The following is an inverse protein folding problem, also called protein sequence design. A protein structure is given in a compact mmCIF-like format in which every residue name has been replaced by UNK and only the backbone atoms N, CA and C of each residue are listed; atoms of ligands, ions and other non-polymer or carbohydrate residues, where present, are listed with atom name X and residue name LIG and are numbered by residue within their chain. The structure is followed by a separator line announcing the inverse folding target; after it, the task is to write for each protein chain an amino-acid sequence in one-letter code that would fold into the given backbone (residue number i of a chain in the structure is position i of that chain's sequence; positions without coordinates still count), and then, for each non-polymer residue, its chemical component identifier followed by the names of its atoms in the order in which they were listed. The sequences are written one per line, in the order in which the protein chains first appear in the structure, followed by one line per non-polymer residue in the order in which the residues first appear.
data_IF_397331836938
#
_entry.id   IF_397331836938
#
_cell.length_a   1.000
_cell.length_b   1.000
_cell.length_c   1.000
_cell.angle_alpha   90.00
_cell.angle_beta   90.00
_cell.angle_gamma   90.00
#
_symmetry.space_group_name_H-M   'P 1'
#
loop_
_entity.id
_entity.type
_entity.pdbx_description
1 polymer ?
#
# COMPACT_ATOMS: atom_id res chain seq x y z
N UNK A 1 -24.78 -61.73 -11.33
CA UNK A 1 -25.02 -60.45 -10.29
C UNK A 1 -23.48 -60.86 -9.55
N UNK A 2 -22.71 -60.18 -9.95
CA UNK A 2 -21.31 -59.70 -9.38
C UNK A 2 -20.69 -58.56 -9.49
N UNK A 3 -21.00 -57.73 -8.58
CA UNK A 3 -20.54 -56.36 -8.13
C UNK A 3 -19.26 -56.64 -7.67
N UNK A 4 -18.42 -55.98 -8.62
CA UNK A 4 -16.44 -55.57 -8.84
C UNK A 4 -17.02 -54.40 -8.03
N UNK A 5 -16.51 -53.99 -6.79
CA UNK A 5 -15.82 -52.98 -5.83
C UNK A 5 -14.52 -52.53 -6.52
N UNK A 6 -14.61 -51.25 -7.01
CA UNK A 6 -13.46 -50.85 -7.65
C UNK A 6 -13.11 -49.68 -6.24
N UNK A 7 -11.90 -50.22 -5.42
CA UNK A 7 -11.44 -49.86 -4.45
C UNK A 7 -10.19 -48.50 -4.93
N UNK A 8 -10.69 -47.42 -5.23
CA UNK A 8 -9.78 -46.00 -5.58
C UNK A 8 -8.69 -45.80 -4.66
N UNK A 9 -7.74 -46.55 -4.76
CA UNK A 9 -6.38 -45.81 -3.81
C UNK A 9 -5.97 -44.53 -4.19
N UNK A 10 -6.34 -43.95 -3.35
CA UNK A 10 -5.63 -42.42 -3.54
C UNK A 10 -4.65 -42.20 -2.40
N UNK A 11 -3.80 -42.60 -3.64
CA UNK A 11 -2.17 -42.15 -3.06
C UNK A 11 -2.15 -41.06 -2.99
N UNK A 12 -2.05 -39.95 -1.62
CA UNK A 12 -1.01 -38.83 -1.58
C UNK A 12 0.26 -38.83 -1.90
N UNK A 13 0.73 -38.64 -3.23
CA UNK A 13 2.09 -37.99 -3.02
C UNK A 13 2.55 -36.59 -2.54
N UNK A 14 2.50 -37.16 -1.32
CA UNK A 14 3.79 -36.31 -0.35
C UNK A 14 4.93 -35.63 -0.87
N UNK A 15 5.01 -34.25 -1.60
CA UNK A 15 6.29 -34.22 -2.69
C UNK A 15 7.07 -34.11 -1.31
N UNK A 16 8.05 -34.56 -0.85
CA UNK A 16 9.07 -34.47 -0.47
C UNK A 16 10.30 -33.23 -1.30
N UNK A 17 9.91 -31.69 -1.04
CA UNK A 17 10.96 -31.37 -1.21
C UNK A 17 12.79 -31.64 -1.15
N UNK A 18 13.32 -32.23 -2.03
CA UNK A 18 14.44 -32.83 -1.89
C UNK A 18 15.30 -31.91 -2.11
N UNK A 19 16.51 -32.06 -0.62
CA UNK A 19 17.11 -31.03 -0.50
C UNK A 19 18.37 -31.14 -1.56
N UNK A 20 18.85 -29.51 -1.95
CA UNK A 20 20.05 -29.90 -3.33
C UNK A 20 21.07 -28.65 -2.71
N UNK A 21 22.08 -28.88 -3.32
CA UNK A 21 23.41 -27.85 -3.11
C UNK A 21 24.00 -27.97 -4.53
N UNK A 22 24.24 -27.00 -4.71
CA UNK A 22 25.48 -26.74 -6.13
C UNK A 22 26.58 -25.65 -5.47
N UNK A 23 27.69 -26.12 -5.62
CA UNK A 23 28.97 -25.15 -5.89
C UNK A 23 29.52 -25.08 -7.07
N UNK A 24 29.74 -23.75 -7.01
CA UNK A 24 30.52 -23.22 -8.46
C UNK A 24 31.93 -22.85 -8.14
N UNK A 25 32.62 -23.42 -8.45
CA UNK A 25 33.99 -22.17 -8.66
C UNK A 25 34.24 -21.12 -9.76
N UNK A 26 34.70 -20.26 -9.07
CA UNK A 26 34.19 -18.43 -9.59
C UNK A 26 36.13 -18.15 -9.78
N UNK A 27 37.01 -19.03 -9.59
CA UNK A 27 38.19 -18.66 -10.05
C UNK A 27 38.56 -17.87 -11.09
N UNK A 28 38.08 -18.38 -11.98
CA UNK A 28 38.27 -17.33 -13.60
C UNK A 28 36.95 -17.17 -13.48
N UNK A 29 36.57 -15.67 -13.39
CA UNK A 29 35.42 -15.04 -13.49
C UNK A 29 35.72 -13.87 -14.10
N UNK A 30 34.99 -13.23 -14.66
CA UNK A 30 34.80 -12.00 -15.51
C UNK A 30 35.07 -10.36 -14.74
N UNK A 31 34.87 -10.26 -12.98
CA UNK A 31 35.08 -9.32 -12.86
C UNK A 31 33.71 -9.36 -11.81
N UNK A 32 32.52 -9.70 -12.18
CA UNK A 32 31.42 -9.59 -11.18
C UNK A 32 30.04 -11.07 -11.54
N UNK A 33 29.80 -11.51 -10.24
CA UNK A 33 28.87 -12.09 -10.40
C UNK A 33 27.33 -11.52 -10.35
N UNK A 34 26.71 -12.27 -11.22
CA UNK A 34 25.16 -11.69 -11.51
C UNK A 34 24.40 -13.01 -10.78
N UNK A 35 23.26 -12.35 -10.03
CA UNK A 35 22.21 -12.85 -9.68
C UNK A 35 20.68 -12.98 -9.91
N UNK A 36 20.16 -13.37 -11.12
CA UNK A 36 19.06 -12.95 -11.69
C UNK A 36 17.73 -13.00 -10.14
N UNK A 37 17.32 -12.16 -9.98
CA UNK A 37 15.93 -12.44 -8.98
C UNK A 37 15.35 -11.65 -9.40
N UNK A 38 14.38 -12.35 -10.02
CA UNK A 38 12.80 -11.90 -10.46
C UNK A 38 12.53 -10.81 -11.44
N UNK A 39 11.97 -10.33 -11.56
CA UNK A 39 11.33 -9.23 -12.90
C UNK A 39 11.05 -7.81 -11.89
N UNK A 40 11.36 -7.08 -13.22
CA UNK A 40 11.04 -5.51 -12.95
C UNK A 40 10.29 -5.14 -13.88
N UNK A 41 9.22 -3.75 -13.29
CA UNK A 41 8.61 -2.81 -14.06
C UNK A 41 9.03 -1.52 -13.70
N UNK A 42 9.54 -0.81 -14.32
CA UNK A 42 9.73 0.58 -14.89
C UNK A 42 8.41 1.56 -14.47
N UNK A 43 8.64 2.34 -13.48
CA UNK A 43 7.55 3.64 -13.57
C UNK A 43 7.89 4.85 -14.27
N UNK A 44 6.94 4.95 -15.55
CA UNK A 44 7.54 6.49 -15.79
C UNK A 44 6.24 7.80 -14.99
N UNK A 45 5.54 7.24 -14.93
CA UNK A 45 4.47 8.20 -14.21
C UNK A 45 3.30 7.62 -13.75
N UNK A 46 2.11 8.71 -13.92
CA UNK A 46 0.98 8.35 -13.16
C UNK A 46 -0.26 8.97 -13.78
N UNK A 47 -1.37 7.98 -13.42
CA UNK A 47 -2.88 8.35 -13.92
C UNK A 47 -3.35 8.52 -12.71
N UNK A 48 -4.05 9.91 -12.24
CA UNK A 48 -4.37 10.39 -11.10
C UNK A 48 -6.39 10.07 -10.82
N UNK A 49 -6.59 9.88 -10.13
CA UNK A 49 -8.24 9.94 -9.22
C UNK A 49 -8.14 10.78 -8.22
N UNK A 50 -8.75 11.22 -8.73
CA UNK A 50 -8.91 12.70 -7.51
C UNK A 50 -10.32 12.38 -6.70
N UNK A 51 -10.53 12.29 -5.43
CA UNK A 51 -11.62 12.54 -4.41
C UNK A 51 -11.62 14.29 -3.66
N UNK A 52 -12.75 14.66 -3.03
CA UNK A 52 -12.37 15.87 -2.94
C UNK A 52 -13.81 15.68 -2.04
N UNK A 53 -13.62 15.80 -0.76
CA UNK A 53 -13.99 15.96 0.19
C UNK A 53 -14.44 17.18 0.75
N UNK A 54 -15.18 17.91 0.86
CA UNK A 54 -16.08 19.01 1.65
C UNK A 54 -16.55 19.36 2.53
N UNK A 55 -15.66 19.67 3.68
CA UNK A 55 -16.62 19.68 5.05
C UNK A 55 -17.26 20.63 5.48
N UNK A 56 -17.73 21.56 5.10
CA UNK A 56 -18.21 23.11 4.72
C UNK A 56 -19.83 22.25 4.66
N UNK A 57 -19.99 21.49 3.93
CA UNK A 57 -21.07 21.16 3.47
C UNK A 57 -22.04 20.04 4.87
N UNK A 58 -21.03 19.68 5.64
CA UNK A 58 -21.55 18.64 7.12
C UNK A 58 -21.82 19.90 8.49
N UNK A 59 -21.24 21.31 8.52
CA UNK A 59 -21.51 22.17 9.34
C UNK A 59 -23.12 22.51 9.39
N UNK A 60 -23.66 22.70 8.32
CA UNK A 60 -25.63 22.94 8.47
C UNK A 60 -25.88 21.44 8.55
N UNK A 61 -25.61 20.39 8.10
CA UNK A 61 -26.05 19.26 9.29
C UNK A 61 -25.37 19.22 10.36
N UNK A 62 -24.73 19.13 10.80
CA UNK A 62 -24.51 19.41 12.10
C UNK A 62 -25.26 19.46 13.13
N UNK A 63 -25.41 21.34 12.74
CA UNK A 63 -26.23 22.45 13.18
C UNK A 63 -27.55 22.43 13.42
N UNK A 64 -28.08 21.59 12.46
CA UNK A 64 -29.62 21.35 12.04
C UNK A 64 -30.07 20.12 13.12
N UNK A 65 -29.08 18.77 13.53
CA UNK A 65 -29.00 18.05 14.17
C UNK A 65 -28.94 18.40 15.86
N UNK A 66 -28.03 19.11 15.53
CA UNK A 66 -28.10 19.81 17.04
C UNK A 66 -29.37 20.34 17.74
N UNK A 67 -30.03 21.51 16.90
CA UNK A 67 -31.16 21.91 16.86
C UNK A 67 -32.22 21.23 17.29
N UNK A 68 -32.50 20.39 16.53
CA UNK A 68 -33.68 19.02 16.81
C UNK A 68 -33.17 18.53 18.10
N UNK A 69 -31.64 17.59 18.43
CA UNK A 69 -31.85 17.33 19.78
C UNK A 69 -32.23 18.29 21.04
N UNK A 70 -32.16 19.51 20.85
CA UNK A 70 -32.79 20.38 21.96
C UNK A 70 -33.48 20.72 21.86
N UNK A 71 -34.65 20.30 20.92
CA UNK A 71 -35.67 20.27 20.86
C UNK A 71 -36.48 19.46 21.61
N UNK A 72 -35.91 18.24 21.73
CA UNK A 72 -36.59 17.18 22.05
C UNK A 72 -36.20 17.58 24.11
N UNK A 73 -35.07 17.67 24.10
CA UNK A 73 -34.90 18.50 25.50
C UNK A 73 -36.25 18.92 26.87
N UNK A 74 -36.80 19.44 25.93
CA UNK A 74 -38.30 19.93 26.13
C UNK A 74 -39.04 19.11 27.10
N UNK A 75 -39.17 17.94 26.60
CA UNK A 75 -39.84 16.59 26.89
C UNK A 75 -39.08 16.04 28.32
N UNK A 76 -39.86 15.55 29.25
CA UNK A 76 -39.13 15.22 30.59
C UNK A 76 -39.02 14.05 30.37
N UNK A 77 -40.11 13.26 29.90
CA UNK A 77 -40.38 11.79 29.28
C UNK A 77 -39.35 11.40 28.74
N UNK A 78 -38.35 11.62 27.97
CA UNK A 78 -37.52 11.84 27.03
C UNK A 78 -36.09 11.70 27.26
N UNK A 79 -35.77 12.08 28.50
CA UNK A 79 -34.92 12.67 29.22
C UNK A 79 -33.55 11.93 28.75
N UNK A 80 -33.72 10.39 29.49
CA UNK A 80 -32.63 9.50 28.93
C UNK A 80 -32.20 9.51 27.29
N UNK A 81 -33.00 8.93 26.98
CA UNK A 81 -33.02 9.51 25.37
C UNK A 81 -32.10 10.49 24.55
N UNK A 82 -32.75 11.57 25.02
CA UNK A 82 -32.18 13.09 25.15
C UNK A 82 -30.69 13.25 25.06
N UNK A 83 -30.29 12.37 26.44
CA UNK A 83 -29.02 12.45 26.69
C UNK A 83 -28.30 11.79 26.10
N UNK A 84 -28.63 10.30 25.63
CA UNK A 84 -28.23 9.38 24.69
C UNK A 84 -27.64 9.97 23.19
N UNK A 85 -28.94 10.84 23.51
CA UNK A 85 -28.33 11.30 21.35
C UNK A 85 -27.39 12.22 21.31
N UNK A 86 -27.69 13.04 22.47
CA UNK A 86 -26.30 14.15 22.83
C UNK A 86 -25.42 13.94 23.28
N UNK A 87 -24.83 12.83 23.73
CA UNK A 87 -23.59 12.19 23.89
C UNK A 87 -23.04 11.35 22.25
N UNK A 88 -23.96 10.91 21.83
CA UNK A 88 -23.86 10.51 20.42
C UNK A 88 -23.58 11.36 19.03
N UNK A 89 -24.07 12.38 19.44
CA UNK A 89 -24.11 14.16 18.53
C UNK A 89 -22.33 14.58 19.47
N UNK A 90 -22.07 14.71 19.98
CA UNK A 90 -21.06 15.09 20.59
C UNK A 90 -19.85 14.22 20.18
N UNK A 91 -20.19 13.01 20.08
CA UNK A 91 -18.65 11.82 19.23
C UNK A 91 -18.80 12.29 17.96
N UNK A 92 -19.98 12.05 17.24
CA UNK A 92 -19.95 12.86 15.90
C UNK A 92 -19.03 14.05 15.76
N UNK A 93 -19.40 15.03 16.61
CA UNK A 93 -18.69 16.39 16.43
C UNK A 93 -17.32 16.15 16.59
N UNK A 94 -16.70 15.87 17.62
CA UNK A 94 -15.57 15.47 18.05
C UNK A 94 -14.65 14.70 16.81
N UNK A 95 -15.87 14.06 15.85
CA UNK A 95 -14.74 13.50 14.88
C UNK A 95 -14.57 14.13 13.81
N UNK A 96 -15.60 14.84 13.75
CA UNK A 96 -15.62 16.05 12.58
C UNK A 96 -14.34 16.70 12.50
N UNK A 97 -14.43 17.22 13.79
CA UNK A 97 -13.20 18.27 14.23
C UNK A 97 -11.82 17.91 14.10
N UNK A 98 -11.84 16.29 14.31
CA UNK A 98 -10.81 15.69 14.52
C UNK A 98 -10.20 15.73 12.39
N UNK A 99 -10.92 15.98 11.58
CA UNK A 99 -10.81 15.64 10.06
C UNK A 99 -10.19 17.24 9.84
N UNK A 100 -10.56 18.07 10.34
CA UNK A 100 -9.36 19.16 10.53
C UNK A 100 -8.03 18.90 10.99
N UNK A 101 -6.85 19.38 10.22
CA UNK A 101 -5.83 19.87 10.15
C UNK A 101 -5.79 20.62 11.64
N UNK A 102 -5.60 19.87 13.25
CA UNK A 102 -5.05 20.43 14.36
C UNK A 102 -3.99 21.42 13.94
N UNK A 103 -3.89 22.67 14.28
CA UNK A 103 -2.72 23.86 14.33
C UNK A 103 -1.82 23.30 14.89
N UNK A 104 -1.04 22.29 14.80
CA UNK A 104 0.75 22.18 15.39
C UNK A 104 1.31 23.51 14.96
N UNK A 105 1.64 23.94 15.93
CA UNK A 105 2.68 25.18 15.81
C UNK A 105 4.12 24.02 15.63
N UNK A 106 4.01 23.76 14.63
CA UNK A 106 5.69 22.85 14.59
C UNK A 106 6.60 23.53 13.28
N UNK A 107 7.39 24.40 13.69
CA UNK A 107 8.69 25.14 13.15
C UNK A 107 9.24 24.22 11.60
N UNK A 108 8.85 24.18 10.94
CA UNK A 108 10.00 23.55 9.96
C UNK A 108 9.28 22.29 8.86
N UNK A 109 7.99 22.70 8.31
CA UNK A 109 8.03 22.04 6.83
C UNK A 109 7.42 23.01 6.29
N UNK A 110 7.78 23.77 4.87
CA UNK A 110 7.44 24.56 3.40
C UNK A 110 6.13 25.46 3.96
N UNK A 111 5.89 26.67 4.70
CA UNK A 111 5.85 27.95 4.04
C UNK A 111 6.73 28.13 3.12
N UNK A 112 6.53 27.74 1.95
CA UNK A 112 7.33 28.24 0.74
C UNK A 112 6.10 28.70 -0.40
N UNK A 113 5.64 29.96 -0.94
CA UNK A 113 5.16 30.39 -2.05
C UNK A 113 3.68 30.41 -1.89
N UNK A 114 3.00 31.08 -1.17
CA UNK A 114 1.63 32.15 -1.09
C UNK A 114 0.06 31.13 -1.60
N UNK A 115 0.21 29.52 -1.05
CA UNK A 115 -0.79 28.77 -1.70
C UNK A 115 -1.53 28.33 -0.36
N UNK A 116 -2.50 28.21 -0.10
CA UNK A 116 -2.86 27.69 1.12
C UNK A 116 -3.41 26.30 1.64
N UNK A 117 -2.52 25.34 0.58
CA UNK A 117 -2.63 23.64 0.67
C UNK A 117 -1.28 23.56 1.80
N UNK A 118 -2.44 22.77 2.61
CA UNK A 118 -1.24 21.98 3.16
C UNK A 118 -0.97 20.36 3.75
N UNK A 119 -0.20 20.04 2.71
CA UNK A 119 0.32 18.53 2.93
C UNK A 119 0.10 17.57 4.22
N UNK A 120 -0.98 16.81 4.10
CA UNK A 120 -1.12 16.05 5.15
C UNK A 120 -0.49 14.87 5.18
N UNK A 121 0.44 14.19 4.18
CA UNK A 121 0.99 13.27 4.08
C UNK A 121 2.74 14.08 3.55
N UNK A 122 3.86 13.19 3.97
CA UNK A 122 5.18 13.88 4.17
C UNK A 122 5.90 13.80 3.39
N UNK A 123 5.73 13.24 2.60
CA UNK A 123 6.53 12.70 0.88
C UNK A 123 5.99 13.76 -0.53
N UNK A 124 5.94 14.88 -0.60
CA UNK A 124 5.25 16.10 -1.60
C UNK A 124 6.38 16.55 -1.67
N UNK A 125 7.35 16.56 -2.57
CA UNK A 125 8.49 17.69 -3.71
C UNK A 125 7.73 18.95 -4.14
N UNK A 126 8.42 20.17 -3.99
CA UNK A 126 8.03 21.51 -4.51
C UNK A 126 7.23 21.27 -5.74
N UNK A 127 7.87 20.29 -6.26
CA UNK A 127 7.23 19.98 -8.26
C UNK A 127 5.74 19.33 -8.29
N UNK A 128 5.60 18.54 -7.52
CA UNK A 128 4.39 17.69 -6.76
C UNK A 128 3.57 18.69 -6.48
N UNK A 129 3.87 19.16 -5.88
CA UNK A 129 2.93 20.85 -4.99
C UNK A 129 2.09 21.13 -5.88
N UNK A 130 3.30 22.08 -7.26
CA UNK A 130 2.78 22.58 -7.87
C UNK A 130 2.16 22.27 -9.15
N UNK A 131 2.28 20.77 -9.13
CA UNK A 131 1.02 20.16 -10.15
C UNK A 131 0.35 19.81 -9.60
N UNK A 132 0.27 19.36 -8.14
CA UNK A 132 -1.11 19.01 -7.85
C UNK A 132 -2.33 20.11 -8.01
N UNK A 133 -1.86 21.54 -7.41
CA UNK A 133 -2.64 22.50 -7.34
C UNK A 133 -2.60 22.97 -8.32
N UNK A 134 -2.19 22.85 -9.34
CA UNK A 134 -2.40 22.78 -11.40
C UNK A 134 -3.48 21.94 -11.66
N UNK A 135 -3.10 20.82 -11.41
CA UNK A 135 -4.38 19.78 -11.40
C UNK A 135 -5.69 20.15 -11.00
N UNK A 136 -5.55 20.60 -9.34
CA UNK A 136 -6.84 20.62 -8.59
C UNK A 136 -7.34 21.93 -9.46
N UNK A 137 -6.74 22.73 -9.67
CA UNK A 137 -7.64 24.22 -10.19
C UNK A 137 -7.56 23.62 -11.46
N UNK A 138 -7.38 23.13 -12.53
CA UNK A 138 -7.92 22.40 -13.70
C UNK A 138 -8.85 21.36 -14.18
N UNK A 139 -9.15 20.54 -12.41
CA UNK A 139 -9.98 20.04 -12.12
C UNK A 139 -11.71 20.56 -12.30
N UNK A 140 -10.96 21.57 -11.68
CA UNK A 140 -11.98 23.02 -11.17
C UNK A 140 -12.93 23.86 -12.55
N UNK A 141 -12.08 23.83 -13.11
CA UNK A 141 -12.11 24.50 -14.85
C UNK A 141 -13.30 23.51 -15.54
N UNK A 142 -11.89 22.12 -15.49
CA UNK A 142 -12.73 21.21 -16.48
C UNK A 142 -13.84 20.65 -16.30
N UNK A 143 -14.37 20.22 -14.85
CA UNK A 143 -15.71 20.40 -14.42
C UNK A 143 -16.76 21.22 -14.82
N UNK A 144 -16.35 22.35 -15.27
CA UNK A 144 -17.15 22.99 -16.49
C UNK A 144 -16.86 22.77 -18.02
N UNK A 145 -15.71 21.90 -18.60
CA UNK A 145 -15.25 21.64 -19.89
C UNK A 145 -15.17 20.52 -19.82
N UNK A 146 -15.58 19.63 -20.72
CA UNK A 146 -15.43 18.11 -20.89
C UNK A 146 -14.20 18.09 -21.62
N UNK A 147 -13.29 17.56 -20.85
CA UNK A 147 -11.98 16.97 -21.82
C UNK A 147 -11.84 15.28 -21.26
N UNK A 148 -11.71 14.44 -22.45
CA UNK A 148 -11.73 12.80 -22.52
C UNK A 148 -11.18 12.24 -21.51
N UNK A 149 -9.97 12.21 -21.12
CA UNK A 149 -9.44 11.47 -19.69
C UNK A 149 -9.74 12.54 -18.43
N UNK A 150 -10.30 13.66 -18.08
CA UNK A 150 -10.85 14.27 -17.17
C UNK A 150 -11.88 13.63 -17.08
N UNK A 151 -12.70 13.30 -18.16
CA UNK A 151 -14.41 13.34 -18.25
C UNK A 151 -14.68 12.11 -17.18
N UNK A 152 -13.49 10.39 -17.20
CA UNK A 152 -14.08 9.69 -16.34
C UNK A 152 -13.29 10.01 -15.50
N UNK A 153 -12.31 10.76 -14.86
CA UNK A 153 -12.25 11.41 -13.24
C UNK A 153 -13.30 11.94 -12.93
N UNK A 154 -14.02 12.76 -13.50
CA UNK A 154 -15.05 13.70 -12.92
C UNK A 154 -16.13 13.08 -13.15
N UNK A 155 -16.39 12.20 -14.12
CA UNK A 155 -17.59 10.83 -13.47
C UNK A 155 -17.73 10.13 -12.39
N UNK A 156 -16.37 9.87 -12.05
CA UNK A 156 -16.13 9.44 -10.79
C UNK A 156 -16.49 9.82 -9.64
N UNK A 157 -15.68 11.42 -9.68
CA UNK A 157 -16.14 12.51 -8.44
C UNK A 157 -17.80 13.09 -8.28
N UNK A 158 -18.59 12.48 -9.50
CA UNK A 158 -19.77 12.61 -9.66
C UNK A 158 -20.40 11.97 -8.41
N UNK A 159 -20.33 10.46 -8.76
CA UNK A 159 -20.70 9.73 -8.03
C UNK A 159 -20.23 9.64 -6.84
N UNK A 160 -19.48 10.01 -5.82
CA UNK A 160 -19.02 10.57 -4.63
C UNK A 160 -19.61 10.87 -3.77
N UNK A 161 -20.22 12.33 -4.77
CA UNK A 161 -20.72 13.63 -4.43
C UNK A 161 -22.17 13.40 -4.20
N UNK A 162 -22.84 12.62 -5.33
CA UNK A 162 -24.18 11.85 -5.27
C UNK A 162 -24.37 11.43 -4.16
N UNK A 163 -23.31 10.33 -3.39
CA UNK A 163 -23.57 9.25 -2.04
C UNK A 163 -23.72 10.37 -0.70
N UNK A 164 -22.71 11.62 -0.88
CA UNK A 164 -22.89 13.01 -0.08
C UNK A 164 -24.30 13.61 -0.13
N UNK A 165 -24.65 13.82 -1.15
CA UNK A 165 -26.17 14.43 -1.45
C UNK A 165 -27.45 13.61 -0.92
N UNK A 166 -27.00 12.27 -1.12
CA UNK A 166 -27.79 11.77 -0.52
C UNK A 166 -28.24 11.19 1.04
N UNK A 167 -27.05 10.97 1.22
CA UNK A 167 -27.06 10.93 2.81
C UNK A 167 -27.36 12.37 3.36
N UNK A 168 -26.96 13.47 2.78
CA UNK A 168 -27.72 14.92 3.04
C UNK A 168 -29.36 14.76 3.06
N UNK A 169 -29.68 14.54 1.65
CA UNK A 169 -31.14 14.16 1.36
C UNK A 169 -31.98 13.61 2.28
N UNK A 170 -31.53 12.19 2.47
CA UNK A 170 -32.27 11.31 3.40
C UNK A 170 -32.17 11.83 5.09
N UNK A 171 -31.35 12.57 5.39
CA UNK A 171 -31.37 13.22 6.93
C UNK A 171 -32.15 14.32 6.90
N UNK A 172 -31.85 15.24 5.85
CA UNK A 172 -33.19 16.75 5.50
C UNK A 172 -34.60 15.85 5.45
N UNK A 173 -34.49 15.11 4.62
CA UNK A 173 -36.45 14.52 4.65
C UNK A 173 -36.72 14.02 5.96
N UNK A 174 -35.67 13.44 6.85
CA UNK A 174 -35.90 12.35 7.61
C UNK A 174 -36.27 13.79 8.88
N UNK A 175 -35.37 14.80 8.84
CA UNK A 175 -35.63 16.24 9.83
C UNK A 175 -36.65 16.47 9.78
N UNK A 176 -37.37 16.72 8.62
CA UNK A 176 -38.75 17.60 8.68
C UNK A 176 -39.97 17.17 8.87
N UNK A 177 -39.79 15.46 8.65
CA UNK A 177 -40.66 14.58 9.56
C UNK A 177 -40.50 14.30 10.92
N UNK A 178 -39.33 14.48 11.59
CA UNK A 178 -39.24 14.71 12.86
C UNK A 178 -39.37 16.14 13.93
N UNK A 179 -39.26 17.14 12.84
CA UNK A 179 -39.54 18.67 13.02
C UNK A 179 -41.46 18.68 13.57
N UNK A 180 -41.91 18.04 12.46
CA UNK A 180 -43.12 18.13 12.38
C UNK A 180 -43.67 17.36 13.60
N UNK A 181 -43.39 15.84 13.77
CA UNK A 181 -43.68 15.38 15.11
C UNK A 181 -43.39 15.48 16.64
N UNK A 182 -42.47 16.34 16.81
CA UNK A 182 -41.85 17.22 17.75
C UNK A 182 -43.07 18.33 17.93
N UNK A 183 -43.50 19.12 16.61
CA UNK A 183 -44.08 20.42 17.01
C UNK A 183 -45.56 19.51 17.66
N UNK A 184 -45.98 18.45 16.74
CA UNK A 184 -47.27 17.77 16.67
C UNK A 184 -47.43 17.34 17.95
N UNK A 185 -46.85 16.73 18.17
CA UNK A 185 -46.22 15.98 19.99
C UNK A 185 -46.48 16.76 21.04
N UNK A 186 -45.73 18.68 20.94
CA UNK A 186 -46.22 19.47 21.88
C UNK A 186 -47.30 19.90 21.53
N UNK A 187 -48.39 19.63 20.82
CA UNK A 187 -49.89 20.79 20.57
C UNK A 187 -50.47 19.56 21.27
N UNK A 188 -49.68 18.42 21.40
CA UNK A 188 -50.89 17.10 21.88
C UNK A 188 -50.79 17.23 23.22
N UNK A 189 -49.12 17.40 23.81
CA UNK A 189 -48.40 17.11 25.55
C UNK A 189 -49.87 18.25 26.10
N UNK A 190 -49.89 19.71 25.21
CA UNK A 190 -50.71 20.97 25.78
C UNK A 190 -51.71 20.04 25.90
N UNK A 191 -52.86 18.89 25.14
CA UNK A 191 -54.07 18.76 24.96
C UNK A 191 -54.44 17.10 25.78
N UNK A 192 -53.28 16.72 26.31
CA UNK A 192 -53.56 15.47 27.15
C UNK A 192 -53.88 14.10 26.88
N UNK A 193 -53.09 13.05 27.47
CA UNK A 193 -53.12 11.77 26.79
C UNK A 193 -53.45 10.82 26.14
N UNK A 194 -51.95 10.87 24.95
CA UNK A 194 -52.25 9.04 24.39
C UNK A 194 -50.92 8.58 23.49
N UNK A 195 -50.85 6.99 24.41
CA UNK A 195 -49.85 6.31 24.60
C UNK A 195 -49.18 6.22 23.25
N UNK A 196 -49.86 6.19 22.23
CA UNK A 196 -49.58 6.03 20.33
C UNK A 196 -48.37 7.09 20.30
N UNK A 197 -47.99 8.14 21.14
CA UNK A 197 -47.21 9.13 20.25
C UNK A 197 -45.60 8.97 20.39
N UNK A 198 -45.76 8.25 21.90
CA UNK A 198 -44.36 7.95 22.39
C UNK A 198 -43.87 6.81 21.59
N UNK A 199 -44.79 5.61 20.85
CA UNK A 199 -44.07 5.34 19.60
C UNK A 199 -43.14 5.76 18.56
N UNK A 200 -44.27 6.55 18.35
CA UNK A 200 -43.59 7.50 17.17
C UNK A 200 -42.52 8.43 17.56
N UNK A 201 -42.54 9.13 18.38
CA UNK A 201 -40.99 9.71 19.06
C UNK A 201 -39.76 9.28 19.34
N UNK A 202 -40.42 7.61 20.03
CA UNK A 202 -39.16 6.68 20.15
C UNK A 202 -38.49 6.20 18.71
N UNK A 203 -39.69 5.80 17.30
CA UNK A 203 -39.13 5.59 16.20
C UNK A 203 -38.12 6.70 15.71
N UNK A 204 -38.52 7.84 15.49
CA UNK A 204 -37.44 9.08 15.23
C UNK A 204 -36.49 8.95 15.82
N UNK A 205 -36.21 8.75 17.49
CA UNK A 205 -34.90 8.77 18.36
C UNK A 205 -34.26 7.89 17.57
N UNK A 206 -34.80 7.19 17.42
CA UNK A 206 -33.67 5.29 16.75
C UNK A 206 -33.45 5.98 16.14
N UNK A 207 -34.05 6.43 14.71
CA UNK A 207 -33.58 7.11 13.32
C UNK A 207 -32.47 7.84 13.53
N UNK A 208 -32.38 8.76 13.88
CA UNK A 208 -31.31 10.31 14.19
C UNK A 208 -30.13 9.22 15.04
N UNK A 209 -30.69 8.19 15.73
CA UNK A 209 -29.67 7.72 16.53
C UNK A 209 -28.67 6.87 15.41
N UNK A 210 -29.41 6.03 14.60
CA UNK A 210 -28.92 5.16 13.07
C UNK A 210 -28.07 6.54 12.01
N UNK A 211 -28.39 7.76 12.09
CA UNK A 211 -27.92 8.45 11.28
C UNK A 211 -26.73 8.92 11.76
N UNK A 212 -26.63 9.47 12.80
CA UNK A 212 -25.40 9.84 13.52
C UNK A 212 -24.61 8.99 13.61
N UNK A 213 -24.67 7.67 13.83
CA UNK A 213 -23.78 6.66 13.74
C UNK A 213 -23.68 6.31 12.11
N UNK A 214 -24.40 6.13 10.84
CA UNK A 214 -23.68 6.50 9.58
C UNK A 214 -22.74 7.68 9.58
N UNK A 215 -23.17 8.53 9.91
CA UNK A 215 -22.31 9.94 9.80
C UNK A 215 -20.96 9.69 10.34
N UNK A 216 -20.78 9.05 11.75
CA UNK A 216 -19.65 8.92 12.40
C UNK A 216 -18.83 7.77 11.59
N UNK A 217 -19.00 6.50 11.42
CA UNK A 217 -18.48 5.76 10.29
C UNK A 217 -17.95 6.59 9.29
N UNK A 218 -18.65 7.56 8.28
CA UNK A 218 -18.36 8.15 7.39
C UNK A 218 -16.71 8.70 8.04
N UNK A 219 -17.06 9.81 8.78
CA UNK A 219 -15.78 10.51 9.44
C UNK A 219 -14.64 9.15 9.88
N UNK A 220 -15.02 8.69 10.69
CA UNK A 220 -14.11 7.35 10.83
C UNK A 220 -13.39 6.69 9.54
N UNK A 221 -13.68 6.29 8.60
CA UNK A 221 -13.45 6.23 7.13
C UNK A 221 -12.44 7.23 6.34
N UNK A 222 -12.63 8.50 6.20
CA UNK A 222 -12.27 9.06 5.97
C UNK A 222 -10.33 9.87 6.84
N UNK A 223 -11.11 9.79 8.29
CA UNK A 223 -9.82 10.18 9.48
C UNK A 223 -8.82 8.55 9.10
N UNK A 224 -9.24 7.25 9.04
CA UNK A 224 -9.01 6.45 8.86
C UNK A 224 -7.90 6.36 7.62
N UNK A 225 -8.54 6.73 6.19
CA UNK A 225 -7.91 6.80 5.13
C UNK A 225 -6.52 8.20 4.82
N UNK A 226 -6.88 9.22 5.51
CA UNK A 226 -5.91 10.34 5.91
C UNK A 226 -4.26 9.41 6.47
N UNK A 227 -5.08 8.30 8.17
CA UNK A 227 -4.21 7.99 8.36
C UNK A 227 -3.02 7.03 7.51
N UNK A 228 -3.99 5.94 6.71
CA UNK A 228 -3.61 4.90 5.49
C UNK A 228 -2.77 5.67 4.92
N UNK A 229 -3.08 6.65 4.20
CA UNK A 229 -2.85 7.79 3.29
C UNK A 229 -1.12 8.15 3.28
N UNK A 230 -0.47 8.45 4.85
CA UNK A 230 0.53 8.44 4.90
C UNK A 230 1.44 7.81 4.97
N UNK A 231 1.14 6.20 5.36
CA UNK A 231 2.02 5.07 4.77
C UNK A 231 1.54 4.85 3.52
N UNK A 232 1.21 5.43 2.66
CA UNK A 232 1.30 5.47 0.83
C UNK A 232 0.04 4.10 0.83
N UNK A 233 -0.66 3.83 1.83
CA UNK A 233 -1.52 2.48 1.83
C UNK A 233 -2.85 3.17 1.79
N UNK A 234 -3.52 2.61 0.86
CA UNK A 234 -5.02 2.43 0.17
C UNK A 234 -5.66 1.32 0.95
N UNK A 235 -7.04 2.24 1.55
CA UNK A 235 -7.81 1.11 2.26
C UNK A 235 -8.78 -0.46 1.21
N UNK A 236 -9.25 -1.36 0.95
CA UNK A 236 -9.97 -1.90 0.03
C UNK A 236 -11.17 -1.51 -0.12
N UNK A 237 -11.98 -0.30 0.61
CA UNK A 237 -13.33 -0.42 0.76
C UNK A 237 -13.11 1.04 0.40
N UNK A 238 -11.76 1.74 -0.12
CA UNK A 238 -12.02 2.98 -0.65
C UNK A 238 -12.43 2.89 -1.96
N UNK A 239 -12.06 2.60 -2.74
CA UNK A 239 -12.66 2.80 -3.98
C UNK A 239 -13.92 2.03 -4.57
N UNK A 240 -14.72 2.72 -4.90
CA UNK A 240 -16.02 2.33 -5.79
C UNK A 240 -15.62 0.94 -7.22
N UNK A 241 -16.71 0.20 -7.06
CA UNK A 241 -16.28 -0.82 -8.35
C UNK A 241 -15.73 -0.23 -9.72
N UNK A 242 -16.29 1.21 -10.00
CA UNK A 242 -15.99 1.73 -11.40
C UNK A 242 -15.04 2.54 -11.39
N UNK A 243 -14.11 2.72 -10.31
CA UNK A 243 -12.83 3.50 -9.84
C UNK A 243 -11.98 1.89 -10.08
N UNK A 244 -12.21 1.06 -9.75
CA UNK A 244 -11.37 -0.01 -9.59
C UNK A 244 -11.34 -0.84 -10.73
N UNK A 245 -12.77 -0.82 -11.55
CA UNK A 245 -12.54 -1.07 -13.01
C UNK A 245 -11.71 -0.50 -13.63
N UNK A 246 -11.54 0.92 -13.62
CA UNK A 246 -10.57 1.89 -14.57
C UNK A 246 -9.51 1.67 -13.50
N UNK A 247 -9.06 1.29 -12.71
CA UNK A 247 -7.65 1.02 -12.19
C UNK A 247 -6.97 -0.20 -12.98
N UNK A 248 -8.21 -1.51 -13.11
CA UNK A 248 -7.80 -2.78 -13.50
C UNK A 248 -7.49 -2.57 -15.09
N UNK A 249 -8.21 -1.82 -15.63
CA UNK A 249 -8.67 -1.23 -17.09
C UNK A 249 -7.25 -0.80 -17.43
N UNK A 250 -6.14 -0.07 -16.61
CA UNK A 250 -5.68 1.11 -17.03
C UNK A 250 -4.11 0.04 -16.80
N UNK A 251 -3.94 -0.88 -15.59
CA UNK A 251 -2.78 -1.88 -15.68
C UNK A 251 -2.99 -2.64 -16.68
N UNK A 252 -4.05 -3.51 -17.36
CA UNK A 252 -4.43 -4.60 -18.35
C UNK A 252 -3.82 -4.31 -19.68
N UNK A 253 -4.18 -2.63 -19.67
CA UNK A 253 -3.59 -1.91 -21.07
C UNK A 253 -2.06 -1.64 -21.09
N UNK A 254 -1.58 -2.00 -20.11
CA UNK A 254 -0.04 -1.96 -19.96
C UNK A 254 0.37 -3.65 -19.66
N UNK A 255 -0.18 -4.60 -20.39
CA UNK A 255 0.33 -5.70 -19.77
C UNK A 255 0.24 -6.37 -18.78
N UNK A 256 0.12 -5.67 -18.03
CA UNK A 256 0.20 -6.40 -16.09
C UNK A 256 -1.29 -7.19 -16.11
N UNK A 257 -0.87 -8.27 -15.41
CA UNK A 257 -1.43 -9.40 -15.81
C UNK A 257 -2.16 -9.06 -14.01
N UNK A 258 -2.91 -9.40 -13.33
CA UNK A 258 -3.51 -9.22 -12.27
C UNK A 258 -3.78 -10.94 -11.90
N UNK A 259 -3.84 -11.87 -10.81
CA UNK A 259 -4.31 -13.00 -10.45
C UNK A 259 -5.47 -12.27 -9.27
N UNK A 260 -5.82 -11.35 -8.73
CA UNK A 260 -7.00 -11.03 -8.49
C UNK A 260 -7.18 -9.46 -8.21
N UNK A 261 -8.75 -8.82 -8.51
CA UNK A 261 -8.94 -7.36 -8.30
C UNK A 261 -8.08 -7.19 -6.86
N UNK A 262 -7.81 -7.54 -6.12
CA UNK A 262 -6.89 -7.71 -4.51
C UNK A 262 -5.75 -6.88 -4.95
N UNK A 263 -4.65 -7.57 -6.06
CA UNK A 263 -3.85 -7.15 -6.55
C UNK A 263 -3.77 -5.92 -6.77
N UNK A 264 -4.31 -5.15 -7.46
CA UNK A 264 -4.63 -4.38 -7.80
C UNK A 264 -4.56 -2.99 -6.71
N UNK A 265 -4.80 -3.22 -5.80
CA UNK A 265 -4.24 -2.03 -4.49
C UNK A 265 -2.80 -2.31 -4.78
N UNK A 266 -2.10 -3.00 -4.38
CA UNK A 266 -0.46 -3.14 -4.37
C UNK A 266 0.22 -2.23 -5.53
N UNK A 267 -0.68 -2.00 -6.36
CA UNK A 267 0.11 -0.84 -7.33
C UNK A 267 -0.19 0.37 -7.19
N UNK A 268 -1.21 0.37 -5.98
CA UNK A 268 -1.60 1.68 -6.07
C UNK A 268 -0.60 2.76 -5.22
N UNK A 269 -0.60 3.91 -5.67
CA UNK A 269 -0.72 5.12 -4.52
C UNK A 269 -1.25 6.16 -3.69
N UNK A 270 -1.50 6.37 -2.86
CA UNK A 270 -2.63 7.59 -1.81
C UNK A 270 -1.73 8.82 -1.61
N UNK A 271 -2.41 9.84 -2.04
CA UNK A 271 -1.55 11.30 -1.24
C UNK A 271 -3.30 11.74 -1.22
N UNK A 272 -2.90 12.13 0.25
CA UNK A 272 -4.05 13.27 1.26
C UNK A 272 -3.71 14.69 1.79
N UNK A 273 -3.89 15.75 0.60
CA UNK A 273 -3.79 16.68 1.14
C UNK A 273 -5.14 17.90 1.66
N UNK A 274 -4.83 19.17 2.39
CA UNK A 274 -5.75 19.66 2.70
C UNK A 274 -5.54 21.31 2.01
N UNK A 275 -6.69 21.70 1.88
CA UNK A 275 -6.76 23.14 1.38
C UNK A 275 -8.46 23.75 1.45
N UNK A 276 -8.36 24.85 1.86
CA UNK A 276 -9.31 25.97 3.01
C UNK A 276 -10.06 25.19 3.68
N UNK A 277 -11.26 24.10 3.57
CA UNK A 277 -12.29 23.73 3.94
C UNK A 277 -12.42 22.03 3.53
N UNK A 278 -11.59 21.87 2.34
CA UNK A 278 -11.21 20.66 1.82
C UNK A 278 -10.51 19.79 1.91
N UNK A 279 -10.38 18.45 1.95
CA UNK A 279 -9.88 17.32 1.90
C UNK A 279 -9.58 17.09 0.41
N UNK A 280 -8.58 16.52 0.00
CA UNK A 280 -7.95 15.93 -1.59
C UNK A 280 -7.18 14.64 -1.19
N UNK A 281 -7.85 13.43 -1.57
CA UNK A 281 -7.42 12.03 -1.57
C UNK A 281 -7.10 12.15 -3.13
N UNK A 282 -5.68 11.45 -3.89
CA UNK A 282 -4.98 11.77 -4.73
C UNK A 282 -4.55 10.12 -4.72
N UNK A 283 -5.78 9.08 -5.55
CA UNK A 283 -5.06 8.29 -6.03
C UNK A 283 -4.18 8.04 -7.30
N UNK A 284 -2.97 7.41 -7.21
CA UNK A 284 -1.81 7.20 -8.18
C UNK A 284 -1.95 5.89 -8.69
N UNK A 285 -2.86 5.58 -9.76
CA UNK A 285 -2.13 4.45 -10.94
C UNK A 285 -1.07 4.60 -11.50
N UNK A 286 0.01 3.47 -11.46
CA UNK A 286 1.09 3.95 -12.03
C UNK A 286 1.08 3.75 -13.93
N UNK A 287 1.78 4.43 -14.06
CA UNK A 287 2.31 4.23 -15.98
C UNK A 287 3.65 3.55 -16.11
N UNK A 288 3.55 2.37 -16.24
CA UNK A 288 4.77 1.36 -16.56
C UNK A 288 5.28 1.42 -18.09
N UNK A 289 6.35 1.25 -18.22
CA UNK A 289 6.68 1.15 -19.47
C UNK A 289 6.56 -0.97 -19.85
N UNK A 290 6.10 -1.02 -21.06
CA UNK A 290 5.47 -2.00 -21.66
C UNK A 290 6.25 -3.39 -21.62
N UNK A 291 8.03 -2.88 -21.33
CA UNK A 291 9.18 -4.13 -21.18
C UNK A 291 9.30 -4.27 -20.07
N UNK A 292 9.03 -5.47 -19.83
CA UNK A 292 9.54 -6.18 -18.70
C UNK A 292 11.41 -6.21 -18.11
N UNK A 293 11.77 -6.03 -17.52
CA UNK A 293 13.26 -5.86 -16.99
C UNK A 293 13.42 -7.54 -16.08
N UNK A 294 14.76 -7.82 -16.41
CA UNK A 294 15.14 -8.97 -15.78
C UNK A 294 15.73 -8.49 -14.54
N UNK A 295 15.69 -8.55 -13.25
CA UNK A 295 16.17 -7.53 -12.35
C UNK A 295 17.54 -8.67 -11.54
N UNK A 296 18.79 -8.12 -11.69
CA UNK A 296 19.85 -9.04 -11.11
C UNK A 296 20.21 -8.51 -9.78
N UNK A 297 20.63 -9.43 -9.08
CA UNK A 297 21.90 -8.79 -7.62
C UNK A 297 23.13 -8.97 -8.60
N UNK A 298 23.76 -8.14 -7.94
CA UNK A 298 25.52 -7.59 -8.37
C UNK A 298 26.17 -8.10 -7.28
N UNK A 299 27.59 -8.46 -7.60
CA UNK A 299 28.13 -8.77 -6.54
C UNK A 299 29.87 -8.90 -6.98
N UNK A 300 30.54 -7.85 -6.82
CA UNK A 300 31.64 -7.75 -7.41
C UNK A 300 32.82 -8.78 -7.13
N UNK A 301 33.80 -9.89 -8.41
CA UNK A 301 34.64 -10.77 -7.73
C UNK A 301 35.64 -10.18 -7.98
N UNK A 302 36.63 -10.29 -6.96
CA UNK A 302 38.46 -10.08 -7.41
C UNK A 302 39.22 -11.11 -8.69
N UNK A 303 40.01 -10.49 -9.66
CA UNK A 303 40.62 -10.59 -10.69
C UNK A 303 42.20 -10.22 -9.86
N UNK A 304 42.49 -11.16 -8.77
CA UNK A 304 43.82 -11.10 -8.29
C UNK A 304 43.61 -9.91 -7.19
N UNK A 305 44.21 -8.93 -7.40
CA UNK A 305 43.82 -7.87 -6.24
C UNK A 305 43.54 -6.68 -6.32
N UNK A 306 42.62 -6.74 -8.03
CA UNK A 306 41.20 -5.71 -8.14
C UNK A 306 40.26 -6.24 -8.20
N UNK A 307 39.48 -5.26 -7.94
CA UNK A 307 37.79 -5.87 -8.40
C UNK A 307 37.15 -4.28 -9.06
N UNK A 308 35.80 -4.73 -9.60
CA UNK A 308 35.37 -3.51 -10.60
C UNK A 308 34.54 -2.68 -9.24
N UNK A 309 34.10 -1.74 -9.57
CA UNK A 309 33.62 -0.49 -8.50
C UNK A 309 32.14 -1.07 -8.75
N UNK A 310 31.31 -1.17 -8.43
CA UNK A 310 30.18 -1.14 -8.68
C UNK A 310 29.81 0.14 -8.23
N UNK A 311 28.35 0.67 -9.37
CA UNK A 311 27.35 2.31 -8.98
C UNK A 311 26.76 1.66 -7.79
N UNK A 312 26.15 0.34 -8.34
CA UNK A 312 24.95 0.38 -7.09
C UNK A 312 24.74 -1.80 -7.05
N UNK A 313 24.39 -2.27 -5.72
CA UNK A 313 24.28 -3.62 -5.62
C UNK A 313 23.08 -4.45 -6.85
N UNK A 314 22.62 -4.10 -7.19
CA UNK A 314 21.35 -4.39 -8.42
C UNK A 314 21.01 -3.73 -9.67
N UNK A 315 21.02 -4.23 -10.87
CA UNK A 315 20.64 -3.46 -11.96
C UNK A 315 19.42 -4.35 -12.43
N UNK A 316 18.89 -4.03 -13.89
CA UNK A 316 17.58 -4.49 -14.42
C UNK A 316 17.84 -4.32 -15.87
N UNK A 317 17.78 -5.44 -16.47
CA UNK A 317 18.47 -5.56 -17.98
C UNK A 317 17.03 -5.92 -18.78
N UNK A 318 17.01 -5.39 -19.69
CA UNK A 318 16.50 -5.77 -21.16
C UNK A 318 17.34 -5.88 -22.68
N UNK A 319 16.47 -6.33 -23.38
CA UNK A 319 17.33 -6.34 -24.42
C UNK A 319 18.07 -5.07 -25.13
N UNK A 320 17.25 -3.83 -24.88
CA UNK A 320 17.27 -2.72 -25.56
C UNK A 320 18.10 -1.51 -24.18
N UNK A 321 17.85 -1.98 -22.88
CA UNK A 321 18.21 -0.94 -22.17
C UNK A 321 18.65 -1.80 -20.70
N UNK A 322 19.30 -1.00 -19.93
CA UNK A 322 20.68 -1.41 -18.99
C UNK A 322 20.37 -0.44 -17.24
N UNK A 323 19.85 -0.77 -16.81
CA UNK A 323 20.13 0.18 -15.53
C UNK A 323 20.47 -0.62 -14.17
N UNK A 324 21.17 0.77 -13.24
CA UNK A 324 21.34 0.27 -11.72
C UNK A 324 20.27 0.92 -11.22
N UNK A 325 19.55 0.31 -9.54
CA UNK A 325 18.78 0.51 -8.66
C UNK A 325 19.43 1.19 -7.88
N UNK A 326 19.36 2.79 -7.71
CA UNK A 326 19.85 3.84 -6.93
C UNK A 326 19.36 3.93 -6.01
N UNK A 327 17.59 3.81 -5.71
CA UNK A 327 16.77 3.93 -4.65
C UNK A 327 15.85 3.07 -4.45
N UNK A 328 14.72 3.06 -3.75
CA UNK A 328 13.52 2.00 -3.60
C UNK A 328 13.51 1.82 -4.61
N UNK A 329 12.87 0.96 -4.44
CA UNK A 329 11.46 0.22 -5.47
C UNK A 329 9.87 -0.51 -4.64
N UNK A 330 9.17 -0.61 -4.86
CA UNK A 330 8.16 -1.85 -4.03
C UNK A 330 8.23 -2.87 -5.20
N UNK A 331 8.41 -3.80 -3.56
CA UNK A 331 8.12 -5.12 -3.96
C UNK A 331 6.53 -5.37 -4.41
N UNK A 332 6.03 -6.11 -5.21
CA UNK A 332 4.58 -6.57 -5.62
C UNK A 332 4.76 -7.83 -5.95
N UNK A 333 4.21 -8.78 -4.93
CA UNK A 333 4.26 -10.25 -5.12
C UNK A 333 5.67 -10.71 -5.14
N UNK A 334 5.98 -11.19 -6.62
CA UNK A 334 7.55 -11.35 -6.68
C UNK A 334 8.21 -10.67 -7.96
N UNK A 335 7.41 -9.72 -8.34
CA UNK A 335 8.16 -8.38 -9.43
C UNK A 335 8.23 -7.29 -8.16
N UNK A 336 9.27 -6.19 -9.25
CA UNK A 336 9.56 -4.94 -8.22
C UNK A 336 9.22 -4.02 -9.33
N UNK A 337 8.61 -3.00 -8.73
CA UNK A 337 7.84 -1.57 -9.54
C UNK A 337 9.20 -0.36 -9.45
N UNK A 338 10.02 -0.13 -10.05
CA UNK A 338 10.89 0.85 -9.73
C UNK A 338 10.36 2.40 -10.20
N UNK A 339 10.74 3.77 -9.44
CA UNK A 339 10.44 4.44 -10.49
C UNK A 339 11.87 4.99 -11.04
N UNK A 340 11.52 5.98 -12.41
CA UNK A 340 12.89 6.05 -13.44
C UNK A 340 13.61 7.06 -12.65
N UNK A 341 13.17 8.01 -11.89
CA UNK A 341 14.17 8.77 -11.50
C UNK A 341 15.00 7.70 -10.37
N UNK A 342 14.88 6.69 -9.83
CA UNK A 342 15.55 6.04 -8.84
C UNK A 342 16.42 5.20 -9.72
N UNK A 343 16.58 5.24 -10.85
CA UNK A 343 17.44 4.50 -11.60
C UNK A 343 18.17 5.08 -12.63
N UNK A 344 19.64 4.44 -12.93
CA UNK A 344 20.60 5.04 -13.32
C UNK A 344 20.59 4.48 -14.79
N UNK A 345 20.73 4.90 -16.23
CA UNK A 345 20.90 4.51 -17.33
C UNK A 345 22.35 3.79 -17.53
N UNK A 346 22.43 2.89 -17.91
CA UNK A 346 24.15 2.39 -18.46
C UNK A 346 23.89 1.47 -19.30
N UNK A 347 22.97 1.69 -19.97
CA UNK A 347 22.73 0.84 -21.48
C UNK A 347 23.95 1.37 -22.59
N UNK A 348 24.35 2.26 -22.45
CA UNK A 348 25.19 2.80 -23.54
C UNK A 348 26.80 2.39 -23.34
N UNK A 349 27.22 1.85 -21.93
CA UNK A 349 28.60 1.73 -21.37
C UNK A 349 29.36 0.41 -22.35
N UNK A 350 30.54 0.51 -21.74
CA UNK A 350 31.28 -0.31 -22.45
C UNK A 350 31.41 -1.55 -21.61
N UNK A 351 30.89 -1.40 -19.94
CA UNK A 351 31.39 -2.37 -18.91
C UNK A 351 30.12 -3.36 -18.58
N UNK A 352 28.80 -2.28 -18.10
CA UNK A 352 27.62 -3.02 -17.30
C UNK A 352 26.59 -3.84 -17.85
N UNK A 353 26.70 -3.14 -18.81
CA UNK A 353 25.47 -3.23 -19.73
C UNK A 353 26.20 -4.48 -20.98
N UNK A 354 27.66 -4.72 -21.24
CA UNK A 354 28.28 -5.74 -22.08
C UNK A 354 27.70 -7.12 -21.14
N UNK A 355 28.31 -7.05 -19.88
CA UNK A 355 28.97 -8.03 -18.88
C UNK A 355 27.28 -8.84 -18.53
N UNK A 356 25.92 -7.34 -19.03
CA UNK A 356 24.94 -7.84 -17.90
C UNK A 356 24.55 -9.17 -18.97
N UNK A 357 24.84 -8.31 -20.23
CA UNK A 357 23.71 -9.11 -21.73
C UNK A 357 24.81 -10.31 -21.72
N UNK A 358 26.06 -10.84 -21.40
CA UNK A 358 26.80 -11.92 -21.38
C UNK A 358 27.83 -11.72 -22.45
N UNK A 359 27.99 -9.98 -22.87
CA UNK A 359 29.10 -9.79 -23.77
C UNK A 359 30.53 -9.60 -23.31
N UNK A 360 31.46 -9.93 -24.29
CA UNK A 360 32.71 -9.44 -23.85
C UNK A 360 32.96 -7.52 -23.17
N UNK A 361 33.44 -7.19 -22.56
CA UNK A 361 33.23 -6.02 -21.33
C UNK A 361 34.65 -5.75 -21.03
N UNK A 362 34.37 -4.12 -21.23
CA UNK A 362 36.10 -3.25 -21.05
C UNK A 362 35.41 -2.31 -19.74
N UNK A 363 36.27 -3.25 -18.38
CA UNK A 363 35.61 -2.68 -17.30
C UNK A 363 36.71 -1.96 -16.60
N UNK A 364 36.89 -0.80 -15.63
CA UNK A 364 37.96 -0.30 -15.20
C UNK A 364 37.90 -0.93 -13.83
N UNK A 365 39.05 -1.51 -13.48
CA UNK A 365 39.47 -2.53 -12.01
C UNK A 365 40.26 -1.30 -11.29
N UNK A 366 40.09 -1.52 -10.08
CA UNK A 366 40.44 -0.87 -8.93
C UNK A 366 41.28 -1.41 -7.99
N UNK A 367 42.34 -1.36 -7.43
CA UNK A 367 43.08 -2.18 -6.57
C UNK A 367 42.22 -2.04 -4.95
N UNK A 368 42.23 -3.41 -4.57
CA UNK A 368 41.36 -3.90 -3.08
C UNK A 368 42.00 -4.59 -2.63
N UNK A 369 41.92 -5.06 -1.43
CA UNK A 369 42.72 -5.60 -0.48
C UNK A 369 42.10 -7.08 -0.65
N UNK A 370 42.81 -8.03 -0.62
CA UNK A 370 42.59 -9.69 -0.62
C UNK A 370 42.06 -9.88 0.81
N UNK A 371 40.80 -9.41 1.20
CA UNK A 371 40.56 -10.47 2.29
C UNK A 371 39.65 -11.24 2.37
N UNK A 372 39.60 -12.68 3.18
CA UNK A 372 38.78 -13.32 3.03
C UNK A 372 37.28 -12.83 3.07
N UNK A 373 35.94 -13.15 2.21
CA UNK A 373 34.79 -12.40 3.08
C UNK A 373 33.73 -13.95 2.30
N UNK A 374 32.84 -14.04 3.22
CA UNK A 374 31.48 -14.90 3.06
C UNK A 374 30.11 -14.15 3.17
N UNK A 375 29.83 -13.51 2.55
CA UNK A 375 28.48 -13.03 2.11
C UNK A 375 27.14 -13.87 1.36
N UNK A 376 26.35 -13.69 2.22
CA UNK A 376 25.00 -14.07 1.54
C UNK A 376 24.56 -13.13 0.99
N UNK A 377 23.50 -13.66 -0.34
CA UNK A 377 23.62 -12.51 -1.64
C UNK A 377 22.07 -12.84 -1.52
N UNK A 378 21.37 -14.17 -1.24
CA UNK A 378 19.87 -14.37 -1.23
C UNK A 378 20.14 -15.25 -0.05
N UNK A 379 18.24 -15.80 -0.07
CA UNK A 379 18.08 -16.69 0.89
C UNK A 379 18.90 -18.38 0.49
N UNK A 380 19.41 -18.35 -0.73
CA UNK A 380 19.79 -19.78 -1.10
C UNK A 380 20.95 -19.69 -1.97
N UNK A 381 21.95 -18.79 -1.60
CA UNK A 381 22.90 -17.87 -2.19
C UNK A 381 23.98 -17.43 -1.67
N UNK A 382 25.20 -18.15 -1.44
CA UNK A 382 26.49 -17.19 -0.35
C UNK A 382 27.44 -17.49 -0.84
N UNK A 383 28.51 -16.73 -1.46
CA UNK A 383 29.33 -16.12 -2.21
C UNK A 383 30.56 -16.45 -0.99
N UNK A 384 31.29 -16.85 -1.42
CA UNK A 384 32.62 -17.17 -0.56
C UNK A 384 33.75 -16.36 -1.96
N UNK A 385 34.52 -15.35 -0.91
CA UNK A 385 35.82 -14.97 -2.07
C UNK A 385 37.11 -14.47 -1.16
N UNK A 386 37.96 -15.28 -2.48
CA UNK A 386 39.64 -15.03 -1.34
C UNK A 386 39.88 -15.95 -0.66
N UNK A 387 39.20 -17.11 -0.40
CA UNK A 387 39.28 -18.24 1.35
C UNK A 387 40.64 -18.23 0.98
N UNK A 388 41.18 -18.81 1.95
CA UNK A 388 42.28 -19.67 2.07
C UNK A 388 42.13 -20.90 2.31
N UNK A 389 41.51 -20.84 3.53
CA UNK A 389 40.71 -22.52 4.02
C UNK A 389 39.75 -22.42 4.24
N UNK A 390 38.41 -22.68 3.86
CA UNK A 390 37.02 -22.91 4.58
C UNK A 390 36.71 -24.81 4.98
N UNK A 391 36.29 -24.17 6.35
CA UNK A 391 35.78 -25.59 6.06
C UNK A 391 34.14 -25.77 5.87
N UNK A 392 33.81 -26.39 5.38
CA UNK A 392 32.34 -26.58 4.62
C UNK A 392 31.72 -27.91 5.10
N UNK A 393 30.58 -27.73 5.93
CA UNK A 393 29.78 -29.15 6.27
C UNK A 393 28.37 -28.55 5.92
N UNK A 394 27.51 -29.67 5.73
CA UNK A 394 26.37 -29.42 5.16
C UNK A 394 25.77 -30.81 5.66
N UNK A 395 24.21 -30.46 5.63
CA UNK A 395 23.09 -31.79 5.82
C UNK A 395 22.22 -32.00 4.39
N UNK A 396 22.84 -30.89 2.86
CA UNK A 396 22.47 -31.50 1.85
C UNK A 396 22.86 -32.71 1.72
N UNK A 397 22.97 -33.59 1.91
CA UNK A 397 23.42 -35.03 1.30
C UNK A 397 24.90 -34.98 0.61
N UNK A 398 25.95 -33.82 0.63
CA UNK A 398 26.77 -33.89 0.11
C UNK A 398 28.09 -33.78 1.31
N UNK A 399 29.09 -34.71 0.75
CA UNK A 399 30.21 -34.80 1.89
C UNK A 399 30.98 -33.49 2.28
N UNK A 400 31.29 -33.04 3.64
CA UNK A 400 31.81 -32.08 4.35
C UNK A 400 33.81 -32.33 3.42
N UNK A 401 33.95 -31.15 3.39
CA UNK A 401 34.93 -30.65 2.46
C UNK A 401 35.89 -29.97 2.82
N UNK A 402 36.91 -29.04 2.42
CA UNK A 402 37.51 -27.58 2.59
C UNK A 402 37.42 -27.01 1.10
N UNK A 403 36.82 -26.05 1.31
CA UNK A 403 37.28 -24.95 -0.09
C UNK A 403 38.72 -23.96 0.39
N UNK A 404 39.42 -23.87 -1.04
CA UNK A 404 40.30 -22.89 -1.43
C UNK A 404 39.89 -22.34 -2.50
N UNK A 405 40.16 -20.90 -2.10
CA UNK A 405 39.59 -20.04 -3.47
C UNK A 405 38.18 -19.04 -3.58
N UNK A 406 37.72 -18.81 -4.63
CA UNK A 406 36.40 -18.03 -4.77
C UNK A 406 34.97 -19.37 -5.37
N UNK A 407 34.09 -18.79 -4.98
CA UNK A 407 33.47 -20.19 -5.06
C UNK A 407 31.71 -19.45 -4.58
N UNK A 408 30.83 -19.70 -5.12
CA UNK A 408 29.07 -19.38 -5.44
C UNK A 408 28.56 -20.93 -4.79
N UNK A 409 28.04 -20.84 -3.58
CA UNK A 409 27.12 -21.86 -3.11
C UNK A 409 25.81 -21.54 -3.11
N UNK A 410 25.10 -22.37 -4.31
CA UNK A 410 24.04 -22.53 -4.06
C UNK A 410 23.16 -23.63 -2.73
N UNK A 411 22.37 -23.40 -2.09
CA UNK A 411 21.56 -24.76 -1.44
C UNK A 411 20.09 -24.17 -1.30
N UNK A 412 19.31 -25.28 -1.31
CA UNK A 412 18.23 -25.32 -0.90
C UNK A 412 17.35 -26.67 0.08
N UNK A 413 16.75 -26.07 0.20
CA UNK A 413 15.78 -27.06 1.44
C UNK A 413 17.06 -27.66 2.71
N UNK A 414 17.88 -26.78 2.99
CA UNK A 414 19.00 -27.51 3.73
C UNK A 414 20.05 -26.17 4.57
N UNK A 415 20.77 -26.55 5.32
CA UNK A 415 21.89 -25.87 6.00
C UNK A 415 23.37 -26.26 5.69
N UNK A 416 23.91 -24.79 5.40
CA UNK A 416 25.77 -25.34 5.00
C UNK A 416 25.99 -24.30 5.90
N UNK A 417 27.46 -25.00 6.49
CA UNK A 417 28.51 -24.33 7.59
C UNK A 417 29.65 -24.25 7.09
N UNK A 418 29.87 -22.50 7.06
CA UNK A 418 31.13 -21.93 6.40
C UNK A 418 31.97 -21.43 7.75
N UNK A 419 33.14 -22.41 8.11
CA UNK A 419 33.76 -22.21 9.37
C UNK A 419 33.13 -22.07 10.68
N UNK A 420 32.50 -21.48 11.47
CA UNK A 420 31.61 -20.76 12.37
C UNK A 420 30.33 -19.91 11.79
N UNK A 421 30.25 -19.51 10.67
CA UNK A 421 28.85 -19.30 10.24
C UNK A 421 28.04 -20.44 9.33
N UNK A 422 26.99 -20.27 10.07
CA UNK A 422 25.73 -20.65 9.80
C UNK A 422 24.66 -20.18 8.51
N UNK A 423 24.78 -20.91 6.99
CA UNK A 423 23.21 -20.18 6.59
C UNK A 423 22.57 -21.37 6.39
N UNK A 424 20.80 -21.03 6.11
CA UNK A 424 19.82 -21.85 6.11
C UNK A 424 19.10 -21.47 5.15
N UNK A 425 18.35 -22.26 3.81
CA UNK A 425 17.55 -22.47 3.34
C UNK A 425 15.83 -23.24 3.61
N UNK A 426 15.75 -23.24 4.56
CA UNK A 426 14.46 -24.00 4.64
C UNK A 426 12.92 -22.59 4.63
N UNK A 427 12.13 -23.63 3.32
CA UNK A 427 11.06 -22.21 2.86
C UNK A 427 10.27 -22.91 4.38
N UNK A 428 9.86 -21.90 5.00
CA UNK A 428 8.67 -21.70 6.00
C UNK A 428 7.18 -22.08 4.97
N UNK A 429 6.64 -23.64 5.28
CA UNK A 429 5.69 -23.38 4.76
C UNK A 429 4.41 -23.51 5.85
N UNK A 430 4.18 -22.02 6.61
CA UNK A 430 3.06 -21.90 7.52
C UNK A 430 2.29 -23.06 7.90
N UNK A 431 2.23 -24.16 8.46
CA UNK A 431 1.18 -25.09 8.36
C UNK A 431 1.82 -25.16 10.07
N UNK A 432 2.03 -23.71 11.18
CA UNK A 432 1.53 -24.53 12.33
C UNK A 432 0.68 -23.09 12.89
N UNK A 433 -0.83 -23.56 13.36
CA UNK A 433 -1.52 -22.52 13.66
C UNK A 433 -1.28 -21.42 14.77
N UNK A 434 -0.99 -20.31 14.81
CA UNK A 434 -0.68 -19.15 15.64
C UNK A 434 -0.74 -19.87 17.17
N UNK A 435 0.03 -20.18 17.62
CA UNK A 435 0.50 -20.62 19.19
C UNK A 435 -0.48 -19.41 19.66
N UNK A 436 -1.56 -19.37 20.38
CA UNK A 436 -2.50 -18.41 21.15
C UNK A 436 -0.87 -17.95 21.97
N UNK A 437 -1.17 -16.55 22.29
CA UNK A 437 -0.17 -15.83 23.62
C UNK A 437 -1.22 -15.84 24.52
N UNK A 438 -1.23 -17.38 25.31
CA UNK A 438 -1.80 -17.27 26.50
C UNK A 438 -1.25 -16.16 27.58
N UNK A 439 -2.07 -15.36 28.35
CA UNK A 439 -1.76 -14.13 29.24
C UNK A 439 -0.94 -15.08 30.17
N UNK A 440 0.48 -14.87 30.44
CA UNK A 440 0.76 -15.04 32.06
C UNK A 440 0.40 -14.55 33.30
N UNK A 441 -0.58 -15.45 33.72
CA UNK A 441 -1.28 -14.82 34.99
C UNK A 441 0.10 -14.77 36.20
N UNK A 442 0.00 -13.48 36.59
CA UNK A 442 0.93 -13.32 37.79
C UNK A 442 -0.08 -13.76 38.61
N UNK A 443 0.94 -14.79 39.39
CA UNK A 443 0.31 -14.89 41.09
C UNK A 443 1.31 -15.15 41.82
N UNK A 444 2.15 -14.35 42.65
CA UNK A 444 1.77 -14.18 43.90
C UNK A 444 2.52 -12.33 44.13
#
# INVERSE_FOLDING_TARGET
MFTLLHILLITFTVSITRASIQIHDLQRNPGLLTIQNGNCMIKTGHHKIYHEIDLDKYEPLLDRINTIINGLKIFPNFKDMTDLLTNRYLAVVKQFENLYPRKREKRGLFNFLGSGIKAITGNLDENDFIQINRDINELRVAKNRLIRENNVQIEINRHLQARINEIIKTVNQQQEIITKQIIAARQDLINSRNINQNFTALRQVFKISHHLELIKTHFDNIFETIQLAKLNVISKNFLEPQEMKFVTDRLEEQNITLISVDQAYEFLGIKALYKASKIYFIILVPHVEPQTFNKFILEPLPIGDREIKLPAPQAITSRDATYFINGPCQLIEQNTLCDLKELINVSNDRCFSKLLNGLSANCVFTETSINEDIKRLTDNHVVIKNAKTINFTTDCQLSNRVLSGTFLIYFNNCSVKLNNRNFSSYEYHGNAPPRSCTPRRTTH
#
